data_IF_591923535775
#
_entry.id   IF_591923535775
#
_cell.length_a   1.000
_cell.length_b   1.000
_cell.length_c   1.000
_cell.angle_alpha   90.00
_cell.angle_beta   90.00
_cell.angle_gamma   90.00
#
_symmetry.space_group_name_H-M   'P 1'
#
loop_
_entity.id
_entity.type
_entity.pdbx_description
1 polymer ?
#
# COMPACT_ATOMS: atom_id res chain seq x y z
N UNK A 1 -3.12 -31.75 2.92
CA UNK A 1 -3.97 -30.49 3.71
C UNK A 1 -3.14 -29.80 2.20
N UNK A 2 -4.08 -29.24 1.21
CA UNK A 2 -3.26 -28.87 0.09
C UNK A 2 -3.22 -27.09 0.65
N UNK A 3 -2.41 -26.16 0.51
CA UNK A 3 -1.81 -25.05 0.90
C UNK A 3 -3.04 -24.06 0.98
N UNK A 4 -3.70 -24.25 -0.46
CA UNK A 4 -5.24 -23.41 -0.51
C UNK A 4 -5.86 -23.34 0.73
N UNK A 5 -6.24 -24.75 0.85
CA UNK A 5 -7.13 -25.22 2.03
C UNK A 5 -7.08 -24.09 3.54
N UNK A 6 -5.33 -23.83 3.69
CA UNK A 6 -5.71 -23.37 4.76
C UNK A 6 -5.32 -21.56 4.89
N UNK A 7 -4.93 -21.45 3.32
CA UNK A 7 -5.09 -20.01 3.15
C UNK A 7 -6.51 -19.30 3.13
N UNK A 8 -7.12 -19.71 2.46
CA UNK A 8 -8.28 -18.94 2.29
C UNK A 8 -9.75 -19.41 3.28
N UNK A 9 -10.29 -18.47 3.55
CA UNK A 9 -11.52 -18.50 3.99
C UNK A 9 -12.70 -18.70 2.86
N UNK A 10 -13.61 -20.03 2.87
CA UNK A 10 -14.98 -18.71 2.47
C UNK A 10 -15.62 -17.60 2.88
N UNK A 11 -16.25 -17.15 1.85
CA UNK A 11 -16.60 -15.94 1.62
C UNK A 11 -17.32 -15.71 0.13
N UNK A 12 -18.49 -14.87 -0.07
CA UNK A 12 -18.79 -14.50 -0.97
C UNK A 12 -17.85 -14.00 -2.27
N UNK A 13 -18.01 -14.77 -3.23
CA UNK A 13 -17.15 -13.89 -4.28
C UNK A 13 -17.19 -12.52 -5.21
N UNK A 14 -18.36 -12.20 -4.40
CA UNK A 14 -18.64 -10.25 -4.67
C UNK A 14 -20.08 -9.76 -3.27
N UNK A 15 -19.12 -8.66 -3.22
CA UNK A 15 -19.76 -7.80 -2.22
C UNK A 15 -20.27 -6.72 -2.96
N UNK A 16 -21.65 -5.89 -2.32
CA UNK A 16 -22.17 -5.10 -3.00
C UNK A 16 -22.49 -3.85 -1.88
N UNK A 17 -22.52 -2.66 -2.43
CA UNK A 17 -22.94 -1.82 -1.66
C UNK A 17 -24.73 -1.15 -1.19
N UNK A 18 -25.04 -0.87 -0.53
CA UNK A 18 -26.83 -0.79 -0.06
C UNK A 18 -27.34 0.04 -1.50
N UNK A 19 -26.36 0.61 -1.89
CA UNK A 19 -26.80 1.19 -3.80
C UNK A 19 -27.37 0.21 -4.89
N UNK A 20 -26.99 -1.11 -4.32
CA UNK A 20 -26.42 -2.33 -5.41
C UNK A 20 -25.29 -2.11 -6.38
N UNK A 21 -24.47 -1.20 -6.29
CA UNK A 21 -23.26 -1.14 -6.87
C UNK A 21 -22.22 -2.25 -6.36
N UNK A 22 -21.44 -2.51 -7.11
CA UNK A 22 -20.16 -3.63 -6.63
C UNK A 22 -19.61 -2.89 -5.66
N UNK A 23 -19.15 -3.63 -4.67
CA UNK A 23 -18.00 -3.54 -3.57
C UNK A 23 -17.03 -3.60 -3.46
N UNK A 24 -16.39 -5.60 -3.81
CA UNK A 24 -15.68 -5.54 -4.11
C UNK A 24 -15.80 -7.51 -5.03
N UNK A 25 -14.75 -7.46 -5.27
CA UNK A 25 -14.81 -8.79 -5.80
C UNK A 25 -13.33 -9.69 -5.47
N UNK A 26 -13.77 -10.89 -4.73
CA UNK A 26 -12.69 -11.93 -4.52
C UNK A 26 -12.37 -12.81 -5.66
N UNK A 27 -11.05 -13.24 -5.92
CA UNK A 27 -10.82 -14.27 -6.69
C UNK A 27 -10.38 -15.13 -5.82
N UNK A 28 -10.87 -16.73 -6.59
CA UNK A 28 -10.26 -18.14 -6.13
C UNK A 28 -9.01 -18.03 -6.03
N UNK A 29 -8.32 -17.73 -7.09
CA UNK A 29 -6.53 -17.29 -7.60
C UNK A 29 -6.13 -16.28 -7.50
N UNK A 30 -4.85 -16.19 -8.17
CA UNK A 30 -4.46 -14.67 -8.52
C UNK A 30 -4.61 -14.85 -9.82
N UNK A 31 -5.66 -13.74 -9.96
CA UNK A 31 -6.43 -13.38 -11.54
C UNK A 31 -5.35 -11.98 -11.93
N UNK A 32 -5.49 -11.97 -13.08
CA UNK A 32 -4.73 -10.66 -13.72
C UNK A 32 -5.76 -9.65 -14.23
N UNK A 33 -5.98 -8.92 -13.89
CA UNK A 33 -7.27 -7.46 -13.98
C UNK A 33 -6.93 -6.00 -14.41
N UNK A 34 -7.33 -5.99 -15.04
CA UNK A 34 -7.02 -4.39 -15.97
C UNK A 34 -6.78 -3.13 -14.82
N UNK A 35 -6.50 -2.26 -14.56
CA UNK A 35 -6.28 -1.25 -13.42
C UNK A 35 -6.11 0.09 -14.45
N UNK A 36 -5.99 1.17 -13.83
CA UNK A 36 -5.52 2.42 -14.51
C UNK A 36 -3.64 2.31 -14.68
N UNK A 37 -2.91 1.41 -14.08
CA UNK A 37 -1.89 0.84 -14.05
C UNK A 37 -1.20 0.39 -15.70
N UNK A 38 -2.82 -0.47 -16.03
CA UNK A 38 -2.35 -1.41 -16.66
C UNK A 38 -2.61 -3.01 -16.30
N UNK A 39 -2.41 -4.10 -16.56
CA UNK A 39 -2.77 -5.64 -15.88
C UNK A 39 -1.90 -5.68 -14.86
N UNK A 40 -2.60 -6.10 -13.62
CA UNK A 40 -1.97 -6.43 -12.18
C UNK A 40 -2.65 -7.55 -11.68
N UNK A 41 -1.68 -8.48 -10.80
CA UNK A 41 -2.41 -9.40 -10.78
C UNK A 41 -2.85 -9.22 -9.05
N UNK A 42 -4.35 -9.47 -9.23
CA UNK A 42 -5.22 -9.58 -7.47
C UNK A 42 -5.85 -10.92 -7.57
N UNK A 43 -6.24 -11.07 -5.85
CA UNK A 43 -6.58 -11.79 -5.13
C UNK A 43 -8.10 -11.17 -4.49
N UNK A 44 -8.06 -10.13 -4.53
CA UNK A 44 -9.16 -9.12 -4.30
C UNK A 44 -9.45 -7.54 -4.52
N UNK A 45 -10.29 -7.20 -5.75
CA UNK A 45 -10.66 -5.92 -5.78
C UNK A 45 -11.95 -5.48 -5.02
N UNK A 46 -11.47 -4.18 -4.72
CA UNK A 46 -12.66 -3.22 -3.84
C UNK A 46 -12.59 -1.71 -4.69
N UNK A 47 -13.95 -1.33 -4.76
CA UNK A 47 -14.38 -0.31 -5.44
C UNK A 47 -15.38 0.67 -5.28
N UNK A 48 -15.01 1.89 -5.40
CA UNK A 48 -15.96 3.02 -4.66
C UNK A 48 -17.21 2.92 -5.67
N UNK A 49 -18.28 3.60 -5.02
CA UNK A 49 -19.77 3.30 -5.13
C UNK A 49 -19.99 3.89 -6.42
N UNK A 50 -18.63 4.34 -7.42
CA UNK A 50 -19.00 5.01 -8.46
C UNK A 50 -18.07 3.64 -9.65
N UNK A 51 -18.31 2.93 -9.16
CA UNK A 51 -17.60 1.76 -9.97
C UNK A 51 -15.94 1.82 -10.47
N UNK A 52 -15.42 2.91 -10.05
CA UNK A 52 -14.13 2.64 -10.03
C UNK A 52 -13.01 1.65 -8.86
N UNK A 53 -11.99 1.81 -9.35
CA UNK A 53 -11.20 0.81 -8.35
C UNK A 53 -10.86 1.55 -7.42
N UNK A 54 -10.85 1.08 -5.66
CA UNK A 54 -10.57 1.68 -4.64
C UNK A 54 -8.87 1.08 -4.39
N UNK A 55 -9.19 -0.28 -3.95
CA UNK A 55 -8.01 -1.15 -3.98
C UNK A 55 -7.70 -2.34 -4.69
N UNK A 56 -6.39 -2.23 -4.86
CA UNK A 56 -6.05 -3.92 -5.51
C UNK A 56 -5.54 -4.28 -4.15
N UNK A 57 -5.58 -5.93 -4.16
CA UNK A 57 -4.90 -6.44 -3.24
C UNK A 57 -4.44 -7.67 -3.90
N UNK A 58 -2.82 -8.18 -4.24
CA UNK A 58 -2.25 -9.22 -5.46
C UNK A 58 -2.23 -10.30 -4.43
N UNK A 59 -2.61 -10.55 -3.34
CA UNK A 59 -2.95 -11.44 -2.48
C UNK A 59 -3.38 -11.10 -1.31
N UNK A 60 -4.50 -11.97 -0.55
CA UNK A 60 -5.44 -11.86 0.37
C UNK A 60 -6.15 -13.02 1.10
N UNK A 61 -4.91 -13.34 1.48
CA UNK A 61 -4.61 -14.78 2.16
C UNK A 61 -5.42 -14.66 3.91
N UNK A 62 -5.54 -15.58 4.15
CA UNK A 62 -6.26 -16.03 5.92
C UNK A 62 -4.95 -15.95 6.62
N UNK A 63 -4.26 -15.26 7.62
CA UNK A 63 -3.84 -15.64 8.38
C UNK A 63 -4.09 -16.09 9.84
N UNK A 64 -3.73 -17.36 9.97
CA UNK A 64 -4.17 -18.26 10.40
C UNK A 64 -2.80 -19.15 11.39
N UNK A 65 -3.46 -19.86 12.70
CA UNK A 65 -1.95 -21.21 13.11
C UNK A 65 -1.31 -21.48 12.46
N UNK A 66 -1.78 -22.12 11.11
CA UNK A 66 -1.18 -23.16 9.88
C UNK A 66 -0.34 -21.89 8.80
N UNK A 67 -1.13 -20.81 8.50
CA UNK A 67 -0.40 -20.37 7.47
C UNK A 67 0.03 -18.72 8.35
N UNK A 68 0.99 -18.38 8.25
CA UNK A 68 1.85 -17.15 8.29
C UNK A 68 1.66 -15.91 7.66
N UNK A 69 2.00 -15.06 7.94
CA UNK A 69 2.36 -13.77 7.01
C UNK A 69 3.65 -13.95 6.60
N UNK A 70 4.43 -14.78 6.67
CA UNK A 70 6.09 -14.70 6.39
C UNK A 70 5.85 -16.01 5.17
N UNK A 71 4.46 -17.05 5.17
CA UNK A 71 4.47 -17.97 4.39
C UNK A 71 3.32 -16.92 3.11
N UNK A 72 2.80 -16.42 3.56
CA UNK A 72 1.86 -15.64 2.62
C UNK A 72 2.83 -14.49 1.66
N UNK A 73 3.72 -13.55 2.45
CA UNK A 73 4.69 -13.02 1.67
C UNK A 73 5.66 -14.37 0.29
N UNK A 74 5.47 -15.47 0.76
CA UNK A 74 7.02 -16.38 -0.36
C UNK A 74 6.19 -16.22 -1.51
N UNK A 75 4.73 -16.20 -1.43
CA UNK A 75 3.57 -15.86 -2.78
C UNK A 75 3.87 -14.69 -3.31
N UNK A 76 4.24 -13.48 -2.69
CA UNK A 76 4.36 -12.16 -3.63
C UNK A 76 5.14 -11.77 -4.21
N UNK A 77 5.16 -11.28 -5.40
CA UNK A 77 5.91 -11.03 -6.90
C UNK A 77 5.95 -9.34 -6.87
N UNK A 78 7.23 -8.91 -7.33
CA UNK A 78 7.72 -7.99 -7.47
C UNK A 78 6.55 -7.25 -8.56
N UNK A 79 6.02 -5.79 -7.59
CA UNK A 79 4.99 -4.75 -8.88
C UNK A 79 5.95 -3.73 -9.62
N UNK A 80 5.74 -3.44 -10.64
CA UNK A 80 6.51 -2.22 -10.88
C UNK A 80 5.05 -0.90 -10.65
N UNK A 81 5.43 -0.08 -9.86
CA UNK A 81 4.00 0.75 -9.82
C UNK A 81 4.68 2.31 -10.68
N UNK A 82 3.58 3.04 -11.04
CA UNK A 82 4.20 4.19 -12.03
C UNK A 82 3.11 5.00 -11.25
N UNK A 83 3.56 5.94 -10.90
CA UNK A 83 2.91 7.44 -10.80
C UNK A 83 2.85 8.37 -11.67
N UNK A 84 2.44 9.97 -11.87
CA UNK A 84 2.44 10.92 -12.57
C UNK A 84 4.01 11.60 -12.16
N UNK A 85 5.22 10.85 -11.05
CA UNK A 85 6.34 11.36 -10.94
C UNK A 85 7.29 10.49 -10.86
N UNK A 86 6.89 8.85 -10.24
CA UNK A 86 7.84 7.95 -9.71
C UNK A 86 7.63 6.82 -10.70
N UNK A 87 8.33 5.85 -10.79
CA UNK A 87 8.62 4.60 -10.75
C UNK A 87 9.58 3.52 -10.10
N UNK A 88 8.83 3.20 -9.72
CA UNK A 88 9.64 1.91 -8.75
C UNK A 88 8.80 0.26 -8.35
N UNK A 89 9.65 -0.09 -8.49
CA UNK A 89 8.88 -1.95 -7.74
C UNK A 89 9.03 -2.28 -6.39
N UNK A 90 8.19 -2.84 -5.91
CA UNK A 90 8.09 -3.76 -4.77
C UNK A 90 7.15 -4.44 -4.38
N UNK A 91 7.38 -5.38 -3.33
CA UNK A 91 6.35 -6.48 -2.97
C UNK A 91 4.90 -5.62 -2.32
N UNK A 92 4.46 -5.02 -3.03
CA UNK A 92 2.90 -4.39 -2.49
C UNK A 92 1.47 -5.50 -1.75
N UNK A 93 1.56 -5.05 -0.66
CA UNK A 93 0.29 -6.02 -0.26
C UNK A 93 -0.99 -5.38 -0.33
N UNK A 94 -0.76 -3.72 -0.84
CA UNK A 94 -2.12 -3.27 -1.73
C UNK A 94 -1.42 -2.01 -2.09
N UNK A 95 -2.37 -1.58 -3.35
CA UNK A 95 -2.66 -0.15 -3.69
C UNK A 95 -3.99 -0.02 -3.80
N UNK A 96 -3.68 1.29 -3.63
CA UNK A 96 -4.73 2.12 -2.87
C UNK A 96 -4.86 3.41 -4.56
N UNK A 97 -6.19 3.46 -4.98
CA UNK A 97 -6.37 4.17 -5.90
C UNK A 97 -7.12 5.40 -5.58
N UNK A 98 -7.16 6.78 -6.04
CA UNK A 98 -7.62 7.86 -6.42
C UNK A 98 -9.34 7.52 -7.16
N UNK A 99 -10.63 8.05 -6.96
CA UNK A 99 -11.44 7.70 -8.15
C UNK A 99 -10.75 8.07 -9.46
N UNK A 100 -10.17 8.81 -9.26
CA UNK A 100 -9.76 9.06 -11.01
C UNK A 100 -8.87 8.27 -11.33
N UNK A 101 -8.33 7.02 -10.63
CA UNK A 101 -7.32 6.37 -11.19
C UNK A 101 -5.64 6.38 -11.27
N UNK A 102 -5.78 8.07 -10.26
CA UNK A 102 -4.32 7.50 -9.94
C UNK A 102 -4.17 7.16 -8.94
N UNK A 103 -2.62 6.86 -8.30
CA UNK A 103 -2.07 6.05 -7.34
C UNK A 103 -2.13 6.46 -6.34
N UNK A 104 -2.86 6.40 -4.97
CA UNK A 104 -3.15 7.24 -4.06
C UNK A 104 -1.74 6.71 -2.77
N UNK A 105 -2.16 5.33 -2.70
CA UNK A 105 -0.74 4.49 -1.87
C UNK A 105 -0.63 3.37 -2.34
N UNK A 106 0.58 3.52 -1.46
CA UNK A 106 1.32 1.56 -1.89
C UNK A 106 1.77 1.15 -0.27
N UNK A 107 0.88 0.18 0.12
CA UNK A 107 1.11 -0.45 1.35
C UNK A 107 2.37 -1.87 0.69
N UNK A 108 3.22 -1.89 1.46
CA UNK A 108 4.65 -2.96 1.22
C UNK A 108 4.68 -3.96 2.38
N UNK A 109 5.27 -5.40 2.25
CA UNK A 109 5.38 -6.21 2.59
C UNK A 109 6.70 -6.27 3.52
N UNK A 110 6.02 -5.78 4.76
CA UNK A 110 7.95 -5.67 6.12
C UNK A 110 8.79 -6.45 5.39
N UNK A 111 8.73 -7.78 4.92
CA UNK A 111 9.89 -8.47 4.55
C UNK A 111 10.55 -7.63 3.57
N UNK A 112 10.44 -7.36 2.92
CA UNK A 112 10.37 -6.31 1.62
C UNK A 112 10.87 -5.22 1.80
N UNK A 113 11.28 -4.47 2.61
CA UNK A 113 11.38 -2.83 2.82
C UNK A 113 12.10 -2.10 1.22
N UNK A 114 11.21 -1.07 1.21
CA UNK A 114 11.70 0.13 0.12
C UNK A 114 12.04 0.94 0.72
N UNK A 115 13.15 1.16 -0.13
CA UNK A 115 14.33 2.29 -0.43
C UNK A 115 13.98 3.52 -1.39
N UNK A 116 13.07 4.51 -0.96
CA UNK A 116 12.38 5.83 -1.46
C UNK A 116 12.78 6.84 -1.23
N UNK A 117 13.15 7.51 -2.65
CA UNK A 117 13.70 9.12 -2.90
C UNK A 117 12.52 9.78 -2.55
N UNK A 118 13.18 10.52 -1.73
CA UNK A 118 12.12 11.81 -0.81
C UNK A 118 12.85 13.16 -1.48
N UNK A 119 11.92 14.00 -0.90
CA UNK A 119 12.82 15.72 -1.06
C UNK A 119 14.15 15.25 -0.45
N UNK A 120 14.20 14.87 1.16
CA UNK A 120 14.97 14.72 1.77
C UNK A 120 15.77 13.37 1.48
N UNK A 121 16.37 12.68 0.64
CA UNK A 121 17.00 12.07 -0.18
C UNK A 121 16.03 10.80 0.40
N UNK A 122 16.99 9.41 0.00
CA UNK A 122 16.61 8.30 0.36
C UNK A 122 16.45 7.58 1.64
N UNK A 123 14.85 7.44 1.82
CA UNK A 123 14.13 7.33 3.32
C UNK A 123 13.97 5.52 2.69
N UNK A 124 14.43 4.30 3.79
CA UNK A 124 13.95 3.54 4.37
C UNK A 124 12.20 3.36 4.51
N UNK A 125 11.33 2.29 4.24
CA UNK A 125 10.15 2.27 4.71
C UNK A 125 9.72 0.67 4.70
N UNK A 126 9.38 0.20 5.69
CA UNK A 126 8.26 -1.38 5.64
C UNK A 126 6.96 -1.37 5.64
N UNK A 127 6.96 0.09 5.72
CA UNK A 127 5.41 -0.09 5.50
C UNK A 127 4.72 0.92 3.94
N UNK A 128 5.34 1.61 3.65
CA UNK A 128 4.98 1.91 2.14
C UNK A 128 4.95 3.73 2.05
N UNK A 129 3.50 3.86 0.80
CA UNK A 129 4.12 5.39 0.61
C UNK A 129 2.84 6.04 0.18
N UNK A 130 2.54 7.56 0.41
CA UNK A 130 1.62 7.94 -0.06
C UNK A 130 1.85 9.32 -0.78
N UNK A 131 0.38 9.08 -1.83
CA UNK A 131 1.28 10.41 -3.14
C UNK A 131 -0.44 11.22 -2.68
N UNK A 132 0.15 12.36 -3.48
CA UNK A 132 -0.71 13.21 -3.92
C UNK A 132 -1.36 12.98 -5.58
N UNK A 133 -2.69 13.16 -5.86
CA UNK A 133 -3.13 13.27 -7.30
C UNK A 133 -2.79 13.19 -8.34
N UNK A 134 -1.38 14.01 -8.15
CA UNK A 134 -0.18 14.52 -9.22
C UNK A 134 0.56 13.21 -9.30
N UNK A 135 0.59 12.17 -8.50
CA UNK A 135 1.51 11.46 -8.38
C UNK A 135 2.84 11.95 -7.82
N UNK A 136 2.49 12.90 -6.86
CA UNK A 136 4.12 13.67 -5.95
C UNK A 136 3.74 13.25 -4.58
N UNK A 137 5.47 12.86 -3.66
CA UNK A 137 5.23 12.30 -2.65
C UNK A 137 4.26 13.11 -1.72
N UNK A 138 3.32 12.31 -0.85
CA UNK A 138 2.31 13.10 0.23
C UNK A 138 3.60 12.60 1.57
N UNK A 139 3.48 11.43 1.58
CA UNK A 139 3.73 10.44 2.89
C UNK A 139 4.62 9.51 2.77
N UNK A 140 5.57 9.70 3.88
CA UNK A 140 6.57 8.34 3.73
C UNK A 140 6.84 7.79 5.28
N UNK A 141 6.11 6.16 5.28
CA UNK A 141 6.55 5.84 7.16
C UNK A 141 8.13 5.59 7.26
N UNK A 142 9.58 5.63 7.88
CA UNK A 142 10.54 5.92 8.03
C UNK A 142 10.57 4.64 8.84
N UNK A 143 11.35 3.67 8.85
CA UNK A 143 11.87 2.59 9.71
C UNK A 143 12.21 3.10 10.77
N UNK A 144 11.50 2.47 11.82
CA UNK A 144 12.22 3.12 13.18
C UNK A 144 13.46 3.07 13.70
N UNK A 145 13.92 4.39 14.07
CA UNK A 145 15.61 4.48 14.29
C UNK A 145 15.94 5.11 13.49
N UNK A 146 15.46 5.65 11.94
CA UNK A 146 16.02 6.37 11.15
C UNK A 146 16.26 7.23 11.64
N UNK A 147 17.60 8.13 10.52
CA UNK A 147 18.17 9.42 10.72
C UNK A 147 18.04 10.04 9.70
N UNK A 148 17.35 11.17 9.24
CA UNK A 148 17.15 12.02 8.11
C UNK A 148 17.83 13.41 8.28
N UNK A 149 18.52 13.76 7.30
CA UNK A 149 18.81 15.08 7.64
C UNK A 149 18.60 15.80 6.43
N UNK A 150 18.31 17.18 7.01
CA UNK A 150 17.26 18.65 6.92
C UNK A 150 18.27 19.78 6.41
N UNK A 151 17.66 20.64 6.04
CA UNK A 151 18.20 21.70 6.39
C UNK A 151 18.28 22.61 7.48
N UNK A 152 17.49 21.95 8.25
CA UNK A 152 17.26 22.57 10.14
C UNK A 152 18.33 21.24 10.78
N UNK A 153 19.09 20.70 10.50
CA UNK A 153 19.58 19.37 11.50
C UNK A 153 18.90 18.28 10.78
N UNK A 154 19.62 17.10 11.71
CA UNK A 154 19.37 15.52 11.67
C UNK A 154 17.86 15.68 12.71
N UNK A 155 16.57 15.22 11.71
CA UNK A 155 15.84 14.71 12.51
C UNK A 155 15.53 13.17 12.67
N UNK A 156 14.74 12.76 13.35
CA UNK A 156 14.77 11.08 14.07
C UNK A 156 13.34 11.25 13.94
N UNK A 157 12.30 10.59 12.95
CA UNK A 157 10.81 10.15 13.20
C UNK A 157 10.60 9.20 14.11
N UNK A 158 9.76 9.14 14.45
CA UNK A 158 8.97 8.29 15.43
C UNK A 158 7.86 7.73 14.76
N UNK A 159 7.69 6.24 14.56
CA UNK A 159 6.42 5.71 13.91
C UNK A 159 5.38 5.87 14.62
N UNK A 160 4.67 6.79 14.34
CA UNK A 160 3.31 6.95 14.86
C UNK A 160 2.42 5.79 14.11
N UNK A 161 2.34 5.75 13.13
CA UNK A 161 1.54 5.34 12.10
C UNK A 161 1.71 3.25 12.39
N UNK A 162 2.77 2.88 13.06
CA UNK A 162 3.06 1.79 13.06
C UNK A 162 1.76 0.52 13.29
N UNK A 163 1.00 0.83 13.92
CA UNK A 163 -0.57 -0.05 14.08
C UNK A 163 -1.29 0.08 13.00
N UNK A 164 -1.35 0.77 12.01
CA UNK A 164 -2.26 1.03 10.48
C UNK A 164 -1.54 0.05 9.59
N UNK A 165 -2.86 -0.15 9.23
CA UNK A 165 -2.43 -1.84 8.25
C UNK A 165 -1.97 -1.39 6.69
N UNK A 166 -2.28 0.28 6.43
CA UNK A 166 -2.47 0.77 5.13
C UNK A 166 -1.32 1.92 5.13
N UNK A 167 -0.60 2.49 4.01
CA UNK A 167 0.57 3.21 3.95
C UNK A 167 -0.09 4.52 4.11
N UNK A 168 -1.23 5.46 4.74
CA UNK A 168 -1.56 6.86 4.57
C UNK A 168 -1.34 7.26 5.76
N UNK A 169 -1.47 8.43 5.55
CA UNK A 169 -0.98 9.36 6.96
C UNK A 169 0.01 9.17 7.62
N UNK A 170 0.96 9.09 7.11
CA UNK A 170 2.32 8.15 7.53
C UNK A 170 2.96 9.54 8.41
N UNK A 171 4.21 9.31 9.28
CA UNK A 171 4.80 10.07 10.12
C UNK A 171 6.00 11.43 9.64
N UNK A 172 6.03 10.80 8.25
CA UNK A 172 6.91 11.96 7.56
C UNK A 172 6.34 12.26 5.82
N UNK A 173 5.60 13.69 6.30
CA UNK A 173 4.51 14.15 5.45
C UNK A 173 5.27 15.17 4.59
N UNK A 174 5.18 15.37 3.57
CA UNK A 174 5.70 16.10 2.51
C UNK A 174 4.38 17.17 1.92
N UNK A 175 4.63 18.84 1.99
CA UNK A 175 3.69 19.18 1.17
C UNK A 175 3.95 19.51 -0.40
N UNK A 176 2.89 19.87 -1.50
CA UNK A 176 3.16 19.85 -2.55
C UNK A 176 4.63 20.61 -2.99
N UNK A 177 5.00 21.69 -2.44
CA UNK A 177 5.94 22.75 -2.27
C UNK A 177 7.34 22.10 -1.94
N UNK A 178 6.82 21.19 -1.51
CA UNK A 178 8.78 19.97 -1.34
C UNK A 178 8.82 20.42 0.51
N UNK A 179 8.00 21.49 1.30
CA UNK A 179 8.27 21.87 2.48
C UNK A 179 7.72 20.25 3.33
N UNK A 180 8.71 19.67 4.64
CA UNK A 180 7.84 18.57 5.35
C UNK A 180 7.58 18.66 6.26
N UNK A 181 6.78 17.84 7.14
CA UNK A 181 6.58 17.98 8.73
C UNK A 181 6.40 16.44 8.77
N UNK A 182 6.81 16.58 10.19
CA UNK A 182 6.64 15.60 11.07
C UNK A 182 5.39 15.35 11.68
N UNK A 183 4.40 14.39 11.15
CA UNK A 183 2.80 14.15 11.97
C UNK A 183 3.54 13.61 13.71
N UNK A 184 2.23 15.07 14.60
CA UNK A 184 2.91 14.78 15.95
C UNK A 184 2.42 13.69 16.59
N UNK A 185 2.68 13.39 17.41
CA UNK A 185 1.56 12.29 18.53
C UNK A 185 1.51 13.16 19.02
N UNK A 186 0.15 13.08 19.68
CA UNK A 186 -0.91 13.69 20.18
C UNK A 186 -0.75 14.59 21.49
N UNK A 187 -0.61 15.64 21.87
CA UNK A 187 -0.09 16.23 23.14
C UNK A 187 -1.61 16.02 23.78
#
# INVERSE_FOLDING_TARGET
>A
MNAYDVRRKERPSKEYFKSGALRSIYFDEITEVLTPMGALPAELLTYYEDGSINRLFPLYGMITAYWTEDDEFTLSKEITITTGVYTFSCHALDIHFYPSGAVQSVTIWPQAPLKFRTPLGVVETRKGVEFYEDGTLKSIEPVFGSRIQTPNGEIRPFPINSLKLHAEGNTLQFQPDGEFQLKKLYS
#
